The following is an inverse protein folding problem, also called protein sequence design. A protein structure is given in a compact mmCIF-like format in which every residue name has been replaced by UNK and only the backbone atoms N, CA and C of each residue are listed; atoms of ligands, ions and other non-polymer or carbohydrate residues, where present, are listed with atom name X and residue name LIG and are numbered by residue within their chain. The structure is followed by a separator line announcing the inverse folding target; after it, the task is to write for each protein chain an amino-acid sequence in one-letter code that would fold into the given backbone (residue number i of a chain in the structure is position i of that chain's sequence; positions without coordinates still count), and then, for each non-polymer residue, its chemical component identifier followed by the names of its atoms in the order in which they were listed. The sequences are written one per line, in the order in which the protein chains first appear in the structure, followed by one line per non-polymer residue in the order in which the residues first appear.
data_IF_018382887838
#
_entry.id   IF_018382887838
#
_cell.length_a   1.000
_cell.length_b   1.000
_cell.length_c   1.000
_cell.angle_alpha   90.00
_cell.angle_beta   90.00
_cell.angle_gamma   90.00
#
_symmetry.space_group_name_H-M   'P 1'
#
loop_
_entity.id
_entity.type
_entity.pdbx_description
1 polymer ?
#
# COMPACT_ATOMS: atom_id res chain seq x y z
N UNK A 1 16.36 9.41 -9.73
CA UNK A 1 16.30 8.64 -8.77
C UNK A 1 16.07 7.02 -8.80
N UNK A 2 16.42 5.85 -8.88
CA UNK A 2 15.82 4.63 -9.41
C UNK A 2 15.71 4.23 -7.91
N UNK A 3 14.30 4.42 -7.73
CA UNK A 3 14.07 3.55 -6.37
C UNK A 3 13.64 2.57 -6.19
N UNK A 4 14.30 1.70 -5.88
CA UNK A 4 14.48 -0.17 -6.24
C UNK A 4 13.22 -0.36 -5.57
N UNK A 5 12.27 -1.24 -5.66
CA UNK A 5 11.58 -1.73 -4.58
C UNK A 5 11.88 -2.67 -3.77
N UNK A 6 11.38 -2.94 -2.66
CA UNK A 6 11.61 -3.55 -1.87
C UNK A 6 11.30 -5.19 -2.48
N UNK A 7 12.49 -6.34 -2.41
CA UNK A 7 12.46 -7.28 -2.35
C UNK A 7 10.78 -8.59 -1.86
N UNK A 8 10.51 -7.73 -0.91
CA UNK A 8 9.42 -8.24 -0.43
C UNK A 8 8.25 -6.88 0.05
N UNK A 9 7.18 -7.02 -0.28
CA UNK A 9 6.17 -6.13 0.54
C UNK A 9 5.19 -6.99 1.44
N UNK A 10 4.51 -6.68 2.47
CA UNK A 10 3.61 -7.15 3.89
C UNK A 10 1.96 -6.74 2.68
N UNK A 11 2.00 -6.02 2.12
CA UNK A 11 0.93 -5.90 1.30
C UNK A 11 0.92 -4.64 0.01
N UNK A 12 0.28 -5.10 -1.39
CA UNK A 12 0.53 -4.79 -1.99
C UNK A 12 -0.99 -4.58 -3.03
N UNK A 13 -1.63 -3.22 -3.17
CA UNK A 13 -2.74 -3.02 -3.45
C UNK A 13 -2.49 -2.46 -5.02
N UNK A 14 -2.78 -3.53 -5.62
CA UNK A 14 -2.49 -3.35 -7.32
C UNK A 14 -4.22 -2.60 -7.87
N UNK A 15 -4.21 -1.32 -7.91
CA UNK A 15 -4.93 -0.31 -8.52
C UNK A 15 -5.08 0.73 -7.44
N UNK A 16 -5.38 2.14 -7.93
CA UNK A 16 -5.82 3.20 -7.05
C UNK A 16 -7.19 3.47 -7.07
N UNK A 17 -8.23 3.01 -7.44
CA UNK A 17 -9.64 3.26 -7.64
C UNK A 17 -10.63 3.37 -6.52
N UNK A 18 -11.62 3.85 -6.83
CA UNK A 18 -12.49 3.90 -4.62
C UNK A 18 -12.17 2.92 -3.76
N UNK A 19 -12.40 1.72 -4.15
CA UNK A 19 -11.98 0.58 -3.47
C UNK A 19 -10.54 0.43 -3.17
N UNK A 20 -9.89 0.49 -3.93
CA UNK A 20 -7.96 0.43 -3.62
C UNK A 20 -7.32 1.04 -1.97
N UNK A 21 -8.19 2.60 -2.72
CA UNK A 21 -7.85 3.62 -1.67
C UNK A 21 -8.49 3.55 -0.36
N UNK A 22 -9.50 3.13 -0.03
CA UNK A 22 -10.36 2.61 1.04
C UNK A 22 -10.10 1.34 1.68
N UNK A 23 -9.45 0.63 1.09
CA UNK A 23 -8.80 -0.17 1.49
C UNK A 23 -7.08 0.30 2.09
N UNK A 24 -6.20 1.29 1.41
CA UNK A 24 -5.05 1.72 1.64
C UNK A 24 -5.26 2.67 3.11
N UNK A 25 -6.50 3.34 3.05
CA UNK A 25 -6.84 4.28 4.13
C UNK A 25 -6.83 3.34 5.32
N UNK A 26 -8.20 2.50 5.32
CA UNK A 26 -8.20 1.71 6.82
C UNK A 26 -7.14 0.82 6.82
N UNK A 27 -6.22 -0.17 6.01
CA UNK A 27 -4.83 -0.48 6.56
C UNK A 27 -4.24 0.61 7.02
N UNK A 28 -4.24 1.70 6.61
CA UNK A 28 -2.77 2.71 7.11
C UNK A 28 -3.68 3.24 8.78
N UNK A 29 -5.28 3.57 8.82
CA UNK A 29 -5.46 3.23 9.76
C UNK A 29 -5.76 2.25 11.38
N UNK A 30 -5.98 1.27 11.05
CA UNK A 30 -5.40 0.16 11.63
C UNK A 30 -3.87 -0.25 12.10
N UNK A 31 -3.01 0.95 11.47
CA UNK A 31 -1.45 1.07 11.82
C UNK A 31 -0.22 0.27 10.92
N UNK A 32 -1.16 -0.13 9.53
CA UNK A 32 0.22 -0.37 8.19
C UNK A 32 0.77 0.87 8.27
N UNK A 33 2.14 0.74 7.67
CA UNK A 33 2.93 1.36 7.69
C UNK A 33 3.60 1.43 6.46
N UNK A 34 3.67 0.70 5.43
CA UNK A 34 4.21 0.37 4.51
C UNK A 34 3.01 -0.14 2.98
N UNK A 35 1.83 0.92 3.15
CA UNK A 35 0.56 0.29 2.23
C UNK A 35 1.78 1.32 0.50
N UNK A 36 1.74 0.05 -0.27
CA UNK A 36 1.60 0.61 -1.38
C UNK A 36 0.54 0.25 -2.55
#
# INVERSE_FOLDING_TARGET
MTNTLPKQAQIIIIGGGIIGCSVAYHLAKEGAKDVL
#
